data_IF_963655092906
#
_entry.id   IF_963655092906
#
_cell.length_a   1.000
_cell.length_b   1.000
_cell.length_c   1.000
_cell.angle_alpha   90.00
_cell.angle_beta   90.00
_cell.angle_gamma   90.00
#
_symmetry.space_group_name_H-M   'P 1'
#
loop_
_entity.id
_entity.type
_entity.pdbx_description
1 polymer ?
#
# COMPACT_ATOMS: atom_id res chain seq x y z
N UNK A 1 -36.26 75.30 25.40
CA UNK A 1 -35.58 76.19 26.55
C UNK A 1 -34.51 75.17 27.24
N UNK A 2 -33.10 75.31 27.12
CA UNK A 2 -32.11 74.81 27.74
C UNK A 2 -31.43 73.52 28.12
N UNK A 3 -30.72 73.02 27.65
CA UNK A 3 -29.34 72.43 28.02
C UNK A 3 -29.00 72.95 29.57
N UNK A 4 -28.46 71.72 30.50
CA UNK A 4 -27.42 72.08 31.10
C UNK A 4 -26.14 71.22 30.89
N UNK A 5 -24.92 71.79 30.66
CA UNK A 5 -23.31 71.65 29.89
C UNK A 5 -22.80 70.61 31.77
N UNK A 6 -21.74 70.16 31.22
CA UNK A 6 -20.72 69.36 31.16
C UNK A 6 -20.22 70.06 32.63
N UNK A 7 -19.21 69.27 33.45
CA UNK A 7 -17.91 69.86 33.99
C UNK A 7 -16.74 68.76 33.60
N UNK A 8 -15.27 69.35 33.39
CA UNK A 8 -14.53 68.54 33.73
C UNK A 8 -13.57 69.30 34.79
N UNK A 9 -12.72 67.71 34.87
CA UNK A 9 -11.09 68.17 34.96
C UNK A 9 -11.06 68.00 36.95
N UNK A 10 -9.44 67.46 36.60
CA UNK A 10 -8.31 68.05 37.68
C UNK A 10 -8.27 67.41 39.42
N UNK A 11 -7.16 66.85 40.22
CA UNK A 11 -6.40 66.87 40.72
C UNK A 11 -5.28 66.16 40.59
N UNK A 12 -3.73 66.70 40.51
CA UNK A 12 -2.51 66.28 40.14
C UNK A 12 -2.15 66.20 41.70
N UNK A 13 -0.79 65.61 42.41
CA UNK A 13 -0.18 65.58 43.18
C UNK A 13 1.46 64.89 42.99
N UNK A 14 2.58 65.93 43.27
CA UNK A 14 3.44 65.51 42.39
C UNK A 14 5.21 64.72 43.11
N UNK A 15 5.71 64.60 41.94
CA UNK A 15 6.64 63.60 42.05
C UNK A 15 8.07 64.55 42.38
N UNK A 16 9.46 63.37 43.57
CA UNK A 16 10.44 63.78 43.63
C UNK A 16 10.91 62.93 44.79
N UNK A 17 12.26 62.82 44.52
CA UNK A 17 12.50 61.12 45.12
C UNK A 17 13.85 61.31 45.85
N UNK A 18 15.01 60.58 46.61
CA UNK A 18 15.90 60.62 46.68
C UNK A 18 17.03 59.39 46.19
N UNK A 19 18.48 60.06 46.11
CA UNK A 19 19.49 58.94 45.37
C UNK A 19 20.40 57.44 46.10
N UNK A 20 20.91 57.19 45.34
CA UNK A 20 21.68 56.26 45.78
C UNK A 20 23.17 56.59 46.42
N UNK A 21 24.16 55.69 47.49
CA UNK A 21 25.31 55.11 46.97
C UNK A 21 25.58 54.87 48.58
N UNK A 22 26.92 54.24 48.87
CA UNK A 22 27.43 52.14 48.55
C UNK A 22 28.17 52.14 49.47
N UNK A 23 28.07 50.35 49.47
CA UNK A 23 28.87 50.04 49.58
C UNK A 23 28.65 48.48 50.28
N UNK A 24 28.77 47.30 49.07
CA UNK A 24 29.17 46.18 49.54
C UNK A 24 29.05 45.50 48.28
N UNK A 25 30.16 45.09 47.51
CA UNK A 25 30.94 44.96 46.20
C UNK A 25 31.44 43.08 46.88
N UNK A 26 30.79 42.09 46.40
CA UNK A 26 31.39 41.18 45.61
C UNK A 26 30.32 39.32 45.79
N UNK A 27 30.06 39.47 44.78
CA UNK A 27 29.83 38.30 43.97
C UNK A 27 28.83 39.00 42.28
N UNK A 28 29.25 39.19 41.71
CA UNK A 28 28.66 39.15 40.59
C UNK A 28 29.96 38.27 39.17
N UNK A 29 29.05 37.40 39.17
CA UNK A 29 29.87 36.46 37.71
C UNK A 29 28.75 35.17 37.31
N UNK A 30 27.99 34.86 37.08
CA UNK A 30 27.21 34.01 36.06
C UNK A 30 25.95 34.42 36.26
N UNK A 31 25.29 34.15 34.74
CA UNK A 31 23.78 33.68 34.33
C UNK A 31 22.61 34.34 34.53
N UNK A 32 22.81 34.98 33.47
CA UNK A 32 21.64 35.72 32.94
C UNK A 32 21.62 35.26 31.29
N UNK A 33 21.17 33.88 31.42
CA UNK A 33 20.45 33.52 29.88
C UNK A 33 18.80 33.58 30.33
N UNK A 34 18.44 34.10 29.92
CA UNK A 34 16.76 34.16 29.64
C UNK A 34 16.51 33.18 29.20
N UNK A 35 16.37 31.90 30.19
CA UNK A 35 15.98 30.40 29.21
C UNK A 35 14.78 30.40 29.01
N UNK A 36 14.45 30.39 27.50
CA UNK A 36 13.13 29.99 26.81
C UNK A 36 11.94 29.14 27.47
N UNK A 37 10.77 29.33 27.80
CA UNK A 37 9.86 28.83 28.59
C UNK A 37 10.17 27.12 28.04
N UNK A 38 10.66 26.47 29.15
CA UNK A 38 10.49 24.89 29.36
C UNK A 38 9.02 23.96 29.11
N UNK A 39 8.81 24.16 27.69
CA UNK A 39 7.55 23.45 27.14
C UNK A 39 7.19 21.96 28.03
N UNK A 40 6.43 22.11 28.75
CA UNK A 40 6.33 20.86 29.02
C UNK A 40 5.74 19.66 28.34
N UNK A 41 6.03 19.03 27.46
CA UNK A 41 5.87 17.74 26.40
C UNK A 41 5.24 16.62 27.27
N UNK A 42 4.33 15.86 27.46
CA UNK A 42 3.72 14.91 27.76
C UNK A 42 3.73 13.77 26.71
N UNK A 43 4.87 12.82 26.16
CA UNK A 43 4.74 11.64 25.57
C UNK A 43 3.81 10.80 26.05
N UNK A 44 2.66 10.31 24.86
CA UNK A 44 1.68 9.19 25.14
C UNK A 44 1.49 8.67 23.28
N UNK A 45 1.11 7.21 24.15
CA UNK A 45 0.49 6.24 22.54
C UNK A 45 -0.72 6.57 22.69
N UNK A 46 -1.50 7.18 21.43
CA UNK A 46 -2.58 7.51 21.38
C UNK A 46 -3.34 6.90 20.38
N UNK A 47 -4.38 6.98 20.30
CA UNK A 47 -5.12 6.15 18.96
C UNK A 47 -5.64 7.83 18.22
N UNK A 48 -5.28 7.65 16.92
CA UNK A 48 -5.44 9.40 16.44
C UNK A 48 -6.47 8.64 15.31
N UNK A 49 -7.61 9.28 15.45
CA UNK A 49 -8.94 9.22 14.55
C UNK A 49 -8.76 10.76 13.25
N UNK A 50 -8.96 10.25 12.53
CA UNK A 50 -9.07 11.68 11.30
C UNK A 50 -10.37 11.18 10.63
N UNK A 51 -11.29 12.39 10.54
CA UNK A 51 -12.60 11.88 9.63
C UNK A 51 -13.11 13.14 8.85
N UNK A 52 -13.30 13.09 7.37
CA UNK A 52 -13.53 14.10 6.23
C UNK A 52 -14.44 13.81 5.37
N UNK A 53 -15.38 14.87 5.14
CA UNK A 53 -16.41 14.60 4.33
C UNK A 53 -15.90 14.42 2.91
N UNK A 54 -16.52 13.14 2.04
CA UNK A 54 -16.01 13.28 0.31
C UNK A 54 -16.93 14.39 -0.41
N UNK A 55 -15.87 14.94 -1.02
CA UNK A 55 -16.35 15.48 -2.18
C UNK A 55 -16.97 16.93 -1.88
N UNK A 56 -16.45 17.37 -0.45
CA UNK A 56 -17.03 18.67 0.47
C UNK A 56 -16.72 19.74 -0.42
N UNK A 57 -15.32 19.77 -1.33
CA UNK A 57 -15.15 21.21 -2.07
C UNK A 57 -16.74 21.15 -3.48
N UNK A 58 -16.95 20.07 -4.31
CA UNK A 58 -17.67 19.95 -5.26
C UNK A 58 -19.15 20.13 -4.59
N UNK A 59 -19.67 19.77 -3.56
CA UNK A 59 -20.88 20.70 -2.98
C UNK A 59 -20.91 22.14 -2.30
N UNK A 60 -19.93 22.55 -2.20
CA UNK A 60 -19.86 24.49 -1.77
C UNK A 60 -19.83 25.12 -3.35
N UNK A 61 -19.51 24.22 -4.30
CA UNK A 61 -19.72 24.51 -5.70
C UNK A 61 -21.31 24.25 -6.36
N UNK A 62 -21.73 23.11 -6.02
CA UNK A 62 -22.94 22.65 -6.52
C UNK A 62 -24.47 23.19 -5.44
N UNK A 63 -24.15 23.17 -4.23
CA UNK A 63 -25.38 23.38 -3.50
C UNK A 63 -25.22 24.62 -3.26
N UNK A 64 -23.94 25.76 -2.81
CA UNK A 64 -23.76 26.87 -2.47
C UNK A 64 -22.82 27.15 -0.74
N UNK A 65 -22.60 28.06 -0.56
CA UNK A 65 -21.81 27.96 0.66
C UNK A 65 -22.92 27.89 1.80
N UNK A 66 -23.98 27.95 2.14
CA UNK A 66 -25.48 28.10 3.32
C UNK A 66 -25.45 26.87 3.21
N UNK A 67 -25.72 25.83 1.94
CA UNK A 67 -26.26 25.02 2.60
C UNK A 67 -24.80 23.61 2.28
N UNK A 68 -24.03 23.72 2.28
CA UNK A 68 -22.93 22.73 1.99
C UNK A 68 -22.38 23.28 4.21
N UNK A 69 -22.53 24.56 4.61
CA UNK A 69 -22.49 25.03 6.14
C UNK A 69 -23.25 24.17 6.84
N UNK A 70 -24.53 24.26 6.01
CA UNK A 70 -25.32 23.37 7.40
C UNK A 70 -24.85 21.70 7.55
N UNK A 71 -24.82 21.05 5.89
CA UNK A 71 -24.27 19.88 6.18
C UNK A 71 -23.03 19.51 6.87
N UNK A 72 -21.97 20.35 7.02
CA UNK A 72 -20.89 20.73 7.72
C UNK A 72 -21.51 20.35 9.52
N UNK A 73 -22.34 21.19 9.79
CA UNK A 73 -22.81 21.23 10.87
C UNK A 73 -23.34 19.67 11.42
N UNK A 74 -24.62 19.49 10.62
CA UNK A 74 -24.88 18.29 10.53
C UNK A 74 -23.81 17.30 11.14
N UNK A 75 -22.94 16.80 10.02
CA UNK A 75 -21.78 16.37 10.09
C UNK A 75 -20.77 16.20 11.45
N UNK A 76 -20.67 17.45 11.61
CA UNK A 76 -20.36 17.48 13.35
C UNK A 76 -21.11 17.19 14.48
N UNK A 77 -22.58 17.64 14.32
CA UNK A 77 -23.06 17.12 15.88
C UNK A 77 -23.21 15.58 15.91
N UNK A 78 -23.39 15.26 14.94
CA UNK A 78 -23.28 13.66 14.68
C UNK A 78 -21.78 12.93 15.35
N UNK A 79 -20.47 13.97 14.56
CA UNK A 79 -19.42 13.10 15.21
C UNK A 79 -19.22 13.59 16.93
N UNK A 80 -19.59 14.70 17.25
CA UNK A 80 -19.59 14.88 18.90
C UNK A 80 -20.56 14.47 19.72
N UNK A 81 -21.94 14.06 18.64
CA UNK A 81 -22.58 12.79 19.70
C UNK A 81 -22.10 11.40 19.87
N UNK A 82 -21.28 11.28 18.82
CA UNK A 82 -20.76 9.42 18.74
C UNK A 82 -19.50 9.84 19.79
N UNK A 83 -18.90 10.62 20.21
CA UNK A 83 -17.70 11.10 20.79
C UNK A 83 -18.62 11.15 22.63
N UNK A 84 -19.78 11.65 22.73
CA UNK A 84 -20.54 11.80 24.03
C UNK A 84 -20.82 10.52 24.61
N UNK A 85 -20.88 9.68 23.85
CA UNK A 85 -21.77 8.24 23.45
C UNK A 85 -20.56 7.91 24.36
N UNK A 86 -19.49 7.60 23.68
CA UNK A 86 -18.18 7.18 23.44
C UNK A 86 -17.61 7.10 25.23
N UNK A 87 -17.88 8.78 25.60
CA UNK A 87 -17.06 8.90 26.54
C UNK A 87 -18.09 8.34 28.04
N UNK A 88 -19.55 8.76 27.48
CA UNK A 88 -20.43 7.96 28.71
C UNK A 88 -20.08 6.19 28.81
N UNK A 89 -19.64 5.72 27.73
CA UNK A 89 -19.71 4.08 27.75
C UNK A 89 -18.09 3.64 28.42
N UNK A 90 -17.22 4.19 28.42
CA UNK A 90 -16.28 4.05 28.85
C UNK A 90 -15.72 5.17 30.10
N UNK A 91 -15.79 3.99 31.21
CA UNK A 91 -15.53 4.89 32.79
C UNK A 91 -14.12 6.22 32.90
N UNK A 92 -13.16 5.11 32.18
CA UNK A 92 -11.77 6.03 31.81
C UNK A 92 -11.13 6.59 30.97
N UNK A 93 -11.87 6.46 30.15
CA UNK A 93 -12.17 7.50 28.66
C UNK A 93 -11.58 8.98 28.18
N UNK A 94 -10.48 9.07 27.56
CA UNK A 94 -9.89 10.06 27.72
C UNK A 94 -10.27 11.12 26.52
N UNK A 95 -11.22 10.11 25.55
CA UNK A 95 -11.77 10.31 24.37
C UNK A 95 -12.14 11.96 24.32
N UNK A 96 -11.19 12.76 23.09
CA UNK A 96 -11.36 14.32 22.95
C UNK A 96 -11.16 14.70 21.64
N UNK A 97 -11.99 15.39 21.11
CA UNK A 97 -11.87 16.36 19.77
C UNK A 97 -10.59 17.41 19.95
N UNK A 98 -9.44 17.22 18.88
CA UNK A 98 -8.25 18.00 18.98
C UNK A 98 -8.50 19.46 18.10
N UNK A 99 -8.56 18.82 16.82
CA UNK A 99 -8.72 20.16 16.05
C UNK A 99 -9.70 20.04 14.93
N UNK A 100 -10.23 20.91 14.05
CA UNK A 100 -11.42 21.28 13.48
C UNK A 100 -10.63 22.34 12.65
N UNK A 101 -10.51 21.99 11.08
CA UNK A 101 -10.23 22.31 9.80
C UNK A 101 -11.41 22.55 8.75
N UNK A 102 -12.75 23.11 8.89
CA UNK A 102 -13.71 22.88 7.68
C UNK A 102 -14.54 21.52 8.56
N UNK A 103 -14.55 20.77 7.79
CA UNK A 103 -15.10 19.70 7.58
C UNK A 103 -14.46 18.65 7.70
N UNK A 104 -13.15 18.40 8.18
CA UNK A 104 -12.30 17.85 9.15
C UNK A 104 -12.13 18.06 10.19
N UNK A 105 -11.98 16.51 11.17
CA UNK A 105 -11.82 16.74 12.43
C UNK A 105 -10.78 15.42 12.54
N UNK A 106 -10.27 15.56 13.96
CA UNK A 106 -9.50 14.90 14.53
C UNK A 106 -9.69 14.64 16.48
N UNK A 107 -9.57 13.74 16.28
CA UNK A 107 -9.93 13.29 17.59
C UNK A 107 -8.71 11.92 18.25
N UNK A 108 -8.65 11.86 19.78
CA UNK A 108 -7.83 11.14 20.17
C UNK A 108 -8.28 10.06 21.00
N UNK A 109 -7.80 9.20 21.40
CA UNK A 109 -8.41 7.87 22.52
C UNK A 109 -7.03 7.44 22.76
N UNK A 110 -7.33 6.97 24.15
CA UNK A 110 -6.10 6.22 24.73
C UNK A 110 -6.18 4.62 24.43
N UNK A 111 -7.20 4.69 23.60
CA UNK A 111 -7.62 2.62 23.29
C UNK A 111 -7.63 2.78 21.81
N UNK A 112 -7.08 2.09 21.32
CA UNK A 112 -7.74 1.87 19.72
C UNK A 112 -8.74 1.08 19.98
N UNK A 113 -9.56 0.64 20.55
CA UNK A 113 -10.91 -0.28 21.09
C UNK A 113 -11.96 0.79 20.66
N UNK A 114 -11.48 1.64 22.14
CA UNK A 114 -12.66 3.02 22.19
C UNK A 114 -12.49 3.90 20.86
N UNK A 115 -11.52 4.25 19.85
CA UNK A 115 -11.12 4.35 18.97
C UNK A 115 -11.79 4.25 17.77
N UNK A 116 -11.62 2.83 17.62
CA UNK A 116 -12.67 1.85 16.38
C UNK A 116 -14.27 2.22 16.66
N UNK A 117 -14.79 1.90 18.36
CA UNK A 117 -15.89 1.87 18.24
C UNK A 117 -16.49 2.89 18.31
N UNK A 118 -15.92 4.33 18.62
CA UNK A 118 -16.62 5.68 18.18
C UNK A 118 -16.75 5.65 16.56
N UNK A 119 -15.34 5.04 15.36
CA UNK A 119 -15.83 5.49 14.02
C UNK A 119 -16.88 4.49 13.68
N UNK A 120 -17.14 3.30 14.42
CA UNK A 120 -18.33 2.65 13.64
C UNK A 120 -19.70 3.00 14.41
N UNK A 121 -19.64 3.81 15.46
CA UNK A 121 -21.02 4.35 15.50
C UNK A 121 -21.13 5.82 14.82
N UNK A 122 -19.94 6.19 14.74
CA UNK A 122 -20.42 7.67 13.84
C UNK A 122 -20.59 7.59 12.41
N UNK A 123 -20.24 6.39 11.70
CA UNK A 123 -20.44 5.71 10.38
C UNK A 123 -21.90 5.39 10.34
N UNK A 124 -22.48 4.68 11.87
CA UNK A 124 -23.70 4.34 11.43
C UNK A 124 -25.15 5.30 11.92
N UNK A 125 -24.64 6.15 12.84
CA UNK A 125 -25.52 7.61 13.41
C UNK A 125 -25.58 8.41 12.05
N UNK A 126 -24.34 8.13 10.94
CA UNK A 126 -24.18 9.16 9.73
C UNK A 126 -25.35 7.99 9.05
N UNK A 127 -24.98 6.75 8.62
CA UNK A 127 -25.53 6.68 7.71
C UNK A 127 -27.38 6.40 7.77
N UNK A 128 -27.66 6.62 9.05
CA UNK A 128 -28.66 6.59 9.67
C UNK A 128 -29.35 8.37 9.09
N UNK A 129 -28.65 9.35 10.20
CA UNK A 129 -28.98 10.77 9.39
C UNK A 129 -29.33 10.69 7.95
N UNK A 130 -28.48 10.26 7.10
CA UNK A 130 -28.72 9.97 5.94
C UNK A 130 -30.06 9.56 5.00
N UNK A 131 -30.25 8.20 5.97
CA UNK A 131 -31.51 7.69 4.96
C UNK A 131 -32.53 8.22 6.27
N UNK A 132 -32.90 8.96 6.50
CA UNK A 132 -34.02 10.15 7.26
C UNK A 132 -34.09 10.94 6.76
N UNK A 133 -33.41 12.83 7.08
CA UNK A 133 -33.68 13.82 6.76
C UNK A 133 -32.39 14.43 6.34
N UNK A 134 -31.33 14.15 6.16
CA UNK A 134 -30.41 14.68 5.25
C UNK A 134 -29.47 14.00 4.43
N UNK A 135 -30.31 13.50 3.16
CA UNK A 135 -30.03 12.70 2.23
C UNK A 135 -28.87 13.48 1.29
N UNK A 136 -28.72 14.53 1.52
CA UNK A 136 -27.73 15.23 0.39
C UNK A 136 -26.26 15.57 1.37
N UNK A 137 -26.39 15.06 2.59
CA UNK A 137 -25.16 14.62 3.56
C UNK A 137 -23.94 14.07 3.00
N UNK A 138 -22.76 14.22 2.11
CA UNK A 138 -21.85 13.68 1.79
C UNK A 138 -21.28 12.19 2.52
N UNK A 139 -20.79 11.30 2.48
CA UNK A 139 -20.38 10.44 2.90
C UNK A 139 -19.05 10.80 3.46
N UNK A 140 -18.64 10.48 4.58
CA UNK A 140 -17.49 10.35 5.60
C UNK A 140 -16.25 9.58 5.45
N UNK A 141 -15.31 9.50 5.56
CA UNK A 141 -14.44 8.49 5.47
C UNK A 141 -13.43 8.76 6.58
N UNK A 142 -13.01 7.43 6.91
CA UNK A 142 -12.09 7.24 8.67
C UNK A 142 -10.85 6.53 8.18
N UNK A 143 -9.69 7.29 9.08
CA UNK A 143 -8.39 6.78 9.26
C UNK A 143 -7.99 7.10 10.69
N UNK A 144 -7.70 5.50 11.24
CA UNK A 144 -7.30 5.57 12.41
C UNK A 144 -5.69 4.69 12.28
N UNK A 145 -4.71 5.67 13.34
CA UNK A 145 -3.69 5.45 13.54
C UNK A 145 -3.03 5.35 15.20
N UNK A 146 -2.70 4.45 15.27
CA UNK A 146 -1.80 4.65 17.13
C UNK A 146 -0.12 4.63 16.97
N UNK A 147 -0.29 5.49 17.63
CA UNK A 147 1.51 5.93 17.56
C UNK A 147 1.52 6.84 18.86
N UNK A 148 2.89 6.93 18.91
CA UNK A 148 3.24 7.97 20.28
C UNK A 148 3.19 9.87 19.67
N UNK A 149 2.62 10.38 20.51
CA UNK A 149 2.21 11.79 20.30
C UNK A 149 2.77 13.02 21.36
N UNK A 150 3.13 13.72 20.64
CA UNK A 150 3.64 14.70 22.01
C UNK A 150 2.66 15.78 22.05
N UNK A 151 1.77 15.71 22.99
CA UNK A 151 0.76 16.61 23.03
C UNK A 151 0.82 18.45 23.54
N UNK A 152 1.19 19.25 22.88
CA UNK A 152 1.45 20.50 23.79
C UNK A 152 0.18 21.13 24.63
N UNK A 153 0.87 21.78 25.74
CA UNK A 153 0.52 22.02 26.86
C UNK A 153 -1.14 20.62 27.48
N UNK A 154 -0.30 19.67 26.80
CA UNK A 154 -1.20 18.25 27.81
C UNK A 154 -2.55 17.97 27.33
N UNK A 155 -3.20 16.82 27.46
CA UNK A 155 -4.65 16.45 27.29
C UNK A 155 -4.97 17.16 28.72
N UNK A 156 -6.36 18.68 28.48
CA UNK A 156 -7.03 19.45 29.35
C UNK A 156 -8.05 18.55 30.08
N UNK A 157 -8.24 17.20 29.58
CA UNK A 157 -9.25 15.95 29.91
C UNK A 157 -10.64 16.52 29.56
N UNK A 158 -11.70 16.23 30.18
CA UNK A 158 -13.51 15.95 29.32
C UNK A 158 -13.77 17.48 28.99
N UNK A 159 -13.39 18.15 30.26
CA UNK A 159 -13.74 19.64 30.19
C UNK A 159 -13.66 20.83 29.08
N UNK A 160 -12.72 20.86 28.38
CA UNK A 160 -12.75 21.85 27.32
C UNK A 160 -12.50 20.77 25.92
N UNK A 161 -13.59 20.32 25.26
CA UNK A 161 -13.33 20.06 23.99
C UNK A 161 -13.00 20.80 22.65
N UNK A 162 -11.91 21.04 22.46
CA UNK A 162 -11.24 21.99 21.15
C UNK A 162 -10.11 23.27 21.64
N UNK A 163 -9.91 22.76 22.91
CA UNK A 163 -8.33 23.45 23.71
C UNK A 163 -7.00 22.72 23.68
N UNK A 164 -6.87 22.08 23.21
CA UNK A 164 -5.70 20.99 23.51
C UNK A 164 -4.88 21.45 21.92
N UNK A 165 -3.56 21.75 22.18
CA UNK A 165 -2.64 22.10 21.15
C UNK A 165 -2.63 20.73 20.09
N UNK A 166 -2.41 21.52 19.02
CA UNK A 166 -1.86 20.59 17.81
C UNK A 166 -1.19 19.39 17.78
N UNK A 167 -1.74 18.39 17.47
CA UNK A 167 -0.96 17.26 17.86
C UNK A 167 -0.51 17.26 16.14
N UNK A 168 1.09 17.55 16.49
CA UNK A 168 2.09 17.67 15.09
C UNK A 168 2.97 16.62 15.27
N UNK A 169 3.40 16.20 13.97
CA UNK A 169 4.12 15.36 13.60
C UNK A 169 3.93 13.94 12.97
N UNK A 170 4.78 13.14 13.10
CA UNK A 170 4.70 12.06 11.76
C UNK A 170 3.43 11.28 12.13
N UNK A 171 2.96 10.95 13.23
CA UNK A 171 1.60 9.96 13.66
C UNK A 171 0.54 10.53 13.43
N UNK A 172 0.26 11.82 13.50
CA UNK A 172 -0.94 12.94 12.47
C UNK A 172 -0.81 12.60 11.30
N UNK A 173 0.15 13.19 10.85
CA UNK A 173 0.38 13.02 9.43
C UNK A 173 0.12 11.31 8.70
N UNK A 174 0.56 10.31 9.86
CA UNK A 174 0.38 8.99 9.26
C UNK A 174 -1.15 8.33 9.22
N UNK A 175 -1.91 8.93 10.26
CA UNK A 175 -3.42 8.72 10.15
C UNK A 175 -4.41 9.66 9.46
N UNK A 176 -3.85 10.32 9.40
CA UNK A 176 -4.08 11.11 7.79
C UNK A 176 -4.08 10.59 6.89
N UNK A 177 -2.98 10.16 6.06
CA UNK A 177 -2.77 9.20 5.04
C UNK A 177 -3.48 7.91 4.81
N UNK A 178 -3.88 7.65 5.97
CA UNK A 178 -4.35 6.14 6.46
C UNK A 178 -5.79 6.61 5.73
N UNK A 179 -6.33 7.34 6.52
CA UNK A 179 -8.01 8.30 5.73
C UNK A 179 -8.13 8.62 4.79
N UNK A 180 -6.77 8.87 3.87
CA UNK A 180 -6.41 9.77 2.48
C UNK A 180 -6.85 8.61 1.54
N UNK A 181 -6.48 7.11 2.09
CA UNK A 181 -6.67 6.07 1.20
C UNK A 181 -8.03 5.58 1.39
N UNK A 182 -8.68 6.04 2.17
CA UNK A 182 -10.41 5.45 2.34
C UNK A 182 -11.31 6.60 1.33
N UNK A 183 -12.62 5.27 1.10
CA UNK A 183 -13.40 6.05 0.35
C UNK A 183 -14.51 6.45 1.11
N UNK A 184 -15.83 6.90 1.20
CA UNK A 184 -16.68 7.19 1.52
C UNK A 184 -17.70 6.18 2.73
N UNK A 185 -17.71 6.23 3.93
CA UNK A 185 -18.14 4.84 4.49
C UNK A 185 -17.35 3.78 4.95
N UNK A 186 -16.19 4.27 4.37
CA UNK A 186 -14.79 3.43 5.17
C UNK A 186 -14.69 3.97 6.41
N UNK A 187 -13.56 2.79 7.11
CA UNK A 187 -12.85 2.67 8.28
C UNK A 187 -11.24 2.08 8.14
N UNK A 188 -10.64 2.75 7.57
CA UNK A 188 -9.15 2.20 7.83
C UNK A 188 -8.40 2.60 8.95
N UNK A 189 -7.62 1.27 8.77
CA UNK A 189 -6.55 1.23 10.18
C UNK A 189 -5.25 0.93 10.08
N UNK A 190 -4.37 1.97 10.39
CA UNK A 190 -3.01 1.28 10.70
C UNK A 190 -2.71 -0.33 11.12
N UNK A 191 -2.32 -1.28 10.91
CA UNK A 191 -2.18 -2.53 11.83
C UNK A 191 -2.35 -2.33 13.48
N UNK A 192 -1.64 -1.75 13.77
CA UNK A 192 -1.17 -1.32 15.48
C UNK A 192 -2.80 -1.27 16.15
N UNK A 193 -3.10 -0.19 15.54
CA UNK A 193 -4.60 0.02 15.75
C UNK A 193 -5.90 -1.08 15.71
N UNK A 194 -5.85 -1.39 14.32
CA UNK A 194 -6.81 -2.95 14.31
C UNK A 194 -6.64 -4.10 14.71
N UNK A 195 -4.93 -4.21 15.28
CA UNK A 195 -5.44 -5.81 16.22
C UNK A 195 -5.60 -5.35 17.65
N UNK A 196 -4.69 -4.12 17.97
CA UNK A 196 -5.45 -3.67 19.26
C UNK A 196 -7.04 -3.49 19.29
N UNK A 197 -7.41 -3.45 18.39
CA UNK A 197 -9.45 -2.99 18.39
C UNK A 197 -10.11 -4.10 18.70
N UNK A 198 -9.29 -4.82 17.93
CA UNK A 198 -9.90 -6.46 17.47
C UNK A 198 -9.71 -6.93 18.52
N UNK A 199 -8.62 -7.55 19.28
CA UNK A 199 -8.63 -8.12 20.39
C UNK A 199 -9.61 -7.46 21.49
N UNK A 200 -10.01 -6.25 21.63
CA UNK A 200 -10.71 -5.40 22.77
C UNK A 200 -12.03 -5.88 22.42
N UNK A 201 -12.34 -6.08 20.97
CA UNK A 201 -13.61 -5.54 20.80
C UNK A 201 -14.45 -6.92 20.60
N UNK A 202 -13.23 -8.33 20.45
CA UNK A 202 -14.07 -9.22 20.20
C UNK A 202 -14.41 -9.89 20.96
N UNK A 203 -15.52 -10.66 20.72
CA UNK A 203 -16.37 -11.56 21.84
C UNK A 203 -17.83 -10.40 22.68
N UNK A 204 -17.53 -9.31 21.91
CA UNK A 204 -18.34 -8.11 22.70
C UNK A 204 -19.08 -7.24 21.50
N UNK A 205 -20.28 -7.23 21.70
CA UNK A 205 -21.36 -6.72 20.97
C UNK A 205 -21.23 -4.99 21.39
N UNK A 206 -20.51 -3.98 20.61
CA UNK A 206 -19.90 -2.73 20.76
C UNK A 206 -21.53 -1.97 20.94
N UNK A 207 -21.76 -1.18 22.34
CA UNK A 207 -23.13 -0.47 22.27
C UNK A 207 -23.16 0.79 21.66
N UNK A 208 -24.71 0.21 20.74
CA UNK A 208 -25.04 0.77 19.36
C UNK A 208 -24.56 0.46 18.06
N UNK A 209 -24.20 -0.75 17.95
CA UNK A 209 -23.31 -1.08 17.01
C UNK A 209 -23.58 -2.57 16.84
N UNK A 210 -25.17 -2.99 16.51
CA UNK A 210 -25.49 -4.08 16.60
C UNK A 210 -25.21 -5.10 15.97
N UNK A 211 -25.21 -4.60 14.52
CA UNK A 211 -24.69 -5.81 13.27
C UNK A 211 -22.80 -6.62 13.57
N UNK A 212 -22.90 -7.26 13.17
CA UNK A 212 -21.54 -8.56 12.98
C UNK A 212 -20.52 -7.02 12.78
N UNK A 213 -19.11 -6.88 13.55
CA UNK A 213 -18.22 -6.65 13.01
C UNK A 213 -17.36 -7.37 11.61
N UNK A 214 -16.96 -6.90 10.70
CA UNK A 214 -16.04 -7.58 9.65
C UNK A 214 -15.07 -6.81 9.94
N UNK A 215 -13.63 -7.38 10.18
CA UNK A 215 -12.28 -7.09 10.24
C UNK A 215 -11.33 -7.75 8.94
N UNK A 216 -10.56 -7.15 8.17
CA UNK A 216 -10.06 -6.87 7.14
C UNK A 216 -8.78 -6.24 6.76
N UNK A 217 -7.91 -7.41 6.54
CA UNK A 217 -6.29 -6.83 6.12
C UNK A 217 -6.39 -6.42 4.22
N UNK A 218 -5.91 -5.42 3.99
CA UNK A 218 -5.70 -5.05 2.65
C UNK A 218 -4.55 -4.89 2.41
N UNK A 219 -3.64 -5.39 2.70
CA UNK A 219 -2.00 -5.49 2.79
C UNK A 219 -0.91 -4.05 2.72
N UNK A 220 -0.08 -4.63 2.29
CA UNK A 220 1.18 -3.04 2.76
C UNK A 220 0.73 -2.16 2.03
N UNK A 221 1.14 -0.63 2.29
CA UNK A 221 1.29 0.41 1.68
C UNK A 221 2.64 1.17 2.20
N UNK A 222 3.03 1.76 0.77
CA UNK A 222 4.18 3.03 1.30
C UNK A 222 3.75 3.79 1.18
N UNK A 223 3.83 5.11 2.52
CA UNK A 223 3.22 6.52 3.12
C UNK A 223 4.28 7.39 3.11
N UNK A 224 4.22 8.63 2.33
CA UNK A 224 5.05 9.56 2.03
C UNK A 224 5.40 9.81 3.25
N UNK A 225 6.88 9.92 3.45
CA UNK A 225 7.60 10.38 4.59
C UNK A 225 7.29 9.48 5.51
N UNK A 226 7.37 8.24 5.37
CA UNK A 226 7.52 6.87 6.03
C UNK A 226 8.69 6.32 5.14
N UNK A 227 9.88 5.48 6.04
CA UNK A 227 11.03 4.27 5.17
C UNK A 227 9.64 3.17 4.63
N UNK A 228 9.28 2.59 6.69
CA UNK A 228 8.62 1.11 6.14
C UNK A 228 7.11 1.17 5.53
N UNK A 229 6.88 0.23 4.93
CA UNK A 229 5.77 -0.02 4.63
C UNK A 229 4.54 -0.37 5.49
N UNK A 230 3.25 0.57 5.79
CA UNK A 230 2.46 0.18 6.83
C UNK A 230 1.24 -0.77 6.14
N UNK A 231 0.82 -1.83 6.81
CA UNK A 231 -0.21 -2.44 6.86
C UNK A 231 -1.82 -1.64 7.24
N UNK A 232 -2.55 -2.03 6.13
CA UNK A 232 -3.46 -1.13 5.94
C UNK A 232 -5.12 -2.30 6.21
N UNK A 233 -5.52 -1.90 6.98
CA UNK A 233 -6.57 -2.90 7.71
C UNK A 233 -7.83 -1.67 7.61
N UNK A 234 -9.25 -2.72 7.80
CA UNK A 234 -10.04 -2.21 7.37
C UNK A 234 -11.28 -3.11 8.67
N UNK A 235 -12.00 -2.07 9.79
CA UNK A 235 -13.51 -2.85 10.42
C UNK A 235 -14.59 -1.75 9.74
N UNK A 236 -15.13 -2.42 9.82
CA UNK A 236 -17.27 -2.16 9.52
C UNK A 236 -18.27 -3.28 10.41
N UNK A 237 -19.08 -2.61 10.11
CA UNK A 237 -20.43 -3.14 10.00
C UNK A 237 -21.12 -4.13 8.38
N UNK A 238 -21.12 -5.67 9.13
CA UNK A 238 -21.52 -6.30 7.94
C UNK A 238 -22.84 -6.06 7.48
N UNK A 239 -22.88 -6.15 6.44
CA UNK A 239 -23.98 -5.54 4.97
C UNK A 239 -23.72 -3.76 4.94
N UNK A 240 -23.09 -3.10 5.80
CA UNK A 240 -23.14 -1.44 5.70
C UNK A 240 -21.40 -1.14 5.36
N UNK A 241 -20.51 -1.99 5.81
CA UNK A 241 -18.94 -1.47 5.46
C UNK A 241 -18.29 -1.71 4.29
N UNK A 242 -17.55 -0.78 3.39
CA UNK A 242 -17.15 -1.22 1.82
C UNK A 242 -16.65 -2.66 1.64
N UNK A 243 -15.70 -2.80 2.47
CA UNK A 243 -14.73 -3.79 2.68
C UNK A 243 -14.39 -3.46 0.94
N UNK A 244 -14.03 -2.36 0.59
CA UNK A 244 -13.18 -2.24 -0.49
C UNK A 244 -11.63 -1.81 -0.80
N UNK A 245 -10.80 -2.96 -1.46
CA UNK A 245 -9.80 -2.67 -1.59
C UNK A 245 -9.35 -1.10 -1.75
N UNK A 246 -8.39 -0.89 -0.72
CA UNK A 246 -7.94 0.89 -1.20
C UNK A 246 -7.31 1.24 -2.11
N UNK A 247 -7.60 2.03 -3.15
CA UNK A 247 -6.90 2.40 -4.03
C UNK A 247 -5.64 3.44 -4.08
N UNK A 248 -4.15 3.40 -4.56
CA UNK A 248 -3.35 4.13 -3.82
C UNK A 248 -3.35 5.17 -4.59
N UNK A 249 -2.69 6.52 -4.13
CA UNK A 249 -2.73 7.93 -4.51
C UNK A 249 -1.39 8.65 -4.39
N UNK A 250 -1.08 9.78 -4.83
CA UNK A 250 -0.14 10.12 -4.56
C UNK A 250 0.92 10.04 -3.36
N UNK A 251 0.15 10.33 -2.16
CA UNK A 251 0.68 10.31 -1.44
C UNK A 251 1.00 9.14 -0.17
N UNK A 252 -0.06 7.94 -1.04
CA UNK A 252 0.11 6.78 -0.31
C UNK A 252 -0.48 5.38 -1.18
N UNK A 253 1.05 4.28 -1.57
CA UNK A 253 1.25 3.57 -2.64
C UNK A 253 1.06 2.32 -2.51
N UNK A 254 0.38 1.28 -3.37
CA UNK A 254 0.15 0.06 -2.58
C UNK A 254 1.56 -0.48 -2.98
N UNK A 255 2.12 -1.61 -1.61
CA UNK A 255 3.19 -2.15 -1.79
C UNK A 255 3.42 -3.29 -2.15
N UNK A 256 2.34 -3.93 -2.25
CA UNK A 256 1.95 -5.40 -3.04
C UNK A 256 3.23 -5.37 -4.33
N UNK A 257 4.02 -6.28 -4.06
CA UNK A 257 4.61 -6.39 -5.25
C UNK A 257 4.15 -6.99 -6.44
N UNK A 258 3.33 -7.50 -6.20
CA UNK A 258 2.33 -8.95 -7.10
C UNK A 258 1.67 -8.47 -8.22
N UNK A 259 1.23 -6.84 -8.04
CA UNK A 259 0.45 -5.97 -8.76
C UNK A 259 1.32 -5.10 -10.16
N UNK A 260 2.85 -5.41 -10.00
CA UNK A 260 3.81 -5.37 -10.81
C UNK A 260 4.29 -6.16 -11.80
N UNK A 261 3.71 -7.36 -11.58
CA UNK A 261 3.73 -8.54 -12.80
C UNK A 261 2.76 -8.25 -14.24
N UNK A 262 3.54 -7.09 -15.43
CA UNK A 262 2.52 -6.75 -16.21
C UNK A 262 1.88 -7.76 -17.34
N UNK A 263 0.58 -7.51 -18.03
CA UNK A 263 0.00 -8.78 -18.71
C UNK A 263 0.45 -9.35 -19.56
N UNK A 264 1.59 -9.05 -20.29
CA UNK A 264 2.47 -9.70 -20.86
C UNK A 264 3.51 -10.82 -20.56
N UNK A 265 3.66 -10.85 -19.05
CA UNK A 265 3.99 -11.69 -18.41
C UNK A 265 2.90 -13.20 -17.96
N UNK A 266 1.73 -12.61 -17.79
CA UNK A 266 0.59 -13.83 -17.61
C UNK A 266 0.70 -14.45 -18.86
N UNK A 267 0.52 -13.64 -20.05
CA UNK A 267 0.31 -14.03 -21.62
C UNK A 267 1.92 -15.30 -21.94
N UNK A 268 2.85 -14.99 -21.67
CA UNK A 268 4.21 -15.51 -21.57
C UNK A 268 3.61 -16.69 -20.75
N UNK A 269 3.54 -17.10 -19.51
CA UNK A 269 3.76 -18.09 -18.99
C UNK A 269 2.58 -18.98 -19.90
N UNK A 270 1.15 -18.38 -20.27
CA UNK A 270 0.31 -19.13 -21.06
C UNK A 270 1.13 -19.73 -22.15
N UNK A 271 1.84 -19.14 -22.45
CA UNK A 271 1.99 -19.47 -23.89
C UNK A 271 3.01 -20.15 -23.81
N UNK A 272 4.56 -20.18 -22.69
CA UNK A 272 5.06 -21.56 -22.20
C UNK A 272 4.43 -22.67 -22.00
N UNK A 273 3.63 -22.80 -21.19
CA UNK A 273 2.23 -23.73 -20.77
C UNK A 273 2.08 -24.34 -22.28
N UNK A 274 1.81 -23.90 -23.39
CA UNK A 274 0.87 -24.34 -24.55
C UNK A 274 2.47 -24.67 -25.40
N UNK A 275 3.20 -24.45 -25.14
CA UNK A 275 4.76 -24.57 -25.90
C UNK A 275 5.22 -25.78 -25.08
N UNK A 276 4.96 -25.80 -23.35
CA UNK A 276 5.47 -27.37 -23.18
C UNK A 276 4.68 -28.14 -23.38
N UNK A 277 3.27 -28.51 -23.45
CA UNK A 277 2.38 -28.91 -24.09
C UNK A 277 2.34 -29.44 -25.34
N UNK A 278 2.89 -28.50 -25.92
CA UNK A 278 3.50 -28.82 -27.60
C UNK A 278 4.87 -29.87 -27.76
N UNK A 279 5.90 -29.38 -26.64
CA UNK A 279 7.24 -30.16 -26.72
C UNK A 279 7.12 -31.44 -26.05
N UNK A 280 5.92 -31.62 -25.01
CA UNK A 280 5.43 -32.70 -24.71
C UNK A 280 5.44 -34.15 -25.80
N UNK A 281 3.93 -33.58 -26.63
CA UNK A 281 3.69 -34.10 -28.04
C UNK A 281 4.68 -34.35 -28.63
N UNK A 282 5.39 -33.46 -29.07
CA UNK A 282 6.70 -33.26 -30.26
C UNK A 282 7.85 -34.33 -29.39
N UNK A 283 8.40 -34.68 -28.44
CA UNK A 283 9.52 -35.48 -27.52
C UNK A 283 8.59 -36.69 -27.61
N UNK A 284 7.42 -36.93 -27.30
CA UNK A 284 6.65 -38.46 -27.21
C UNK A 284 6.30 -39.06 -28.53
N UNK A 285 6.23 -37.90 -29.55
CA UNK A 285 5.88 -38.70 -31.35
C UNK A 285 6.84 -38.51 -32.15
N UNK A 286 7.65 -37.63 -32.64
CA UNK A 286 8.68 -37.16 -32.68
C UNK A 286 10.19 -37.34 -33.01
N UNK A 287 10.99 -37.84 -31.81
CA UNK A 287 12.34 -38.03 -31.25
C UNK A 287 12.63 -39.30 -32.49
N UNK A 288 13.81 -38.83 -33.36
CA UNK A 288 14.86 -39.84 -33.92
C UNK A 288 15.89 -39.34 -34.03
N UNK A 289 16.82 -39.62 -32.69
CA UNK A 289 18.12 -39.78 -32.81
C UNK A 289 18.90 -39.55 -31.05
N UNK A 290 19.76 -39.89 -31.13
CA UNK A 290 20.74 -39.20 -29.77
C UNK A 290 21.52 -38.37 -29.30
N UNK A 291 20.89 -37.23 -28.31
CA UNK A 291 21.27 -36.03 -28.15
C UNK A 291 22.74 -35.84 -28.55
N UNK A 292 23.10 -35.06 -28.43
CA UNK A 292 25.06 -34.38 -28.31
C UNK A 292 24.60 -33.95 -26.26
N UNK A 293 26.49 -33.99 -26.17
CA UNK A 293 26.11 -33.68 -25.28
C UNK A 293 25.26 -32.34 -24.12
N UNK A 294 25.77 -31.28 -25.33
CA UNK A 294 25.26 -29.95 -25.52
C UNK A 294 24.10 -29.74 -24.91
N UNK A 295 23.25 -30.59 -26.10
CA UNK A 295 21.85 -30.84 -25.76
C UNK A 295 21.13 -31.83 -25.33
N UNK A 296 22.23 -32.48 -24.64
CA UNK A 296 21.59 -33.53 -23.14
C UNK A 296 21.64 -32.49 -21.87
N UNK A 297 22.46 -31.32 -21.67
CA UNK A 297 22.55 -30.35 -20.26
C UNK A 297 21.15 -29.49 -20.68
N UNK A 298 21.20 -29.21 -21.95
CA UNK A 298 19.74 -28.53 -22.16
C UNK A 298 18.38 -29.29 -21.92
N UNK A 299 18.47 -30.43 -22.15
CA UNK A 299 17.19 -31.28 -21.86
C UNK A 299 17.38 -31.74 -20.22
N UNK A 300 18.46 -31.73 -19.58
CA UNK A 300 18.72 -31.66 -17.81
C UNK A 300 18.12 -30.49 -17.25
N UNK A 301 18.65 -29.51 -17.90
CA UNK A 301 18.71 -28.12 -17.15
C UNK A 301 17.11 -27.70 -17.23
N UNK A 302 16.66 -27.63 -18.24
CA UNK A 302 15.38 -27.23 -18.60
C UNK A 302 14.11 -28.30 -17.70
N UNK A 303 13.95 -29.24 -17.06
CA UNK A 303 13.55 -30.18 -16.05
C UNK A 303 14.09 -29.93 -14.57
N UNK A 304 15.19 -29.47 -14.25
CA UNK A 304 15.38 -28.56 -12.94
C UNK A 304 14.71 -27.38 -12.57
N UNK A 305 15.09 -26.34 -13.80
CA UNK A 305 14.00 -25.14 -13.85
C UNK A 305 12.66 -25.33 -13.84
N UNK A 306 11.89 -26.51 -14.60
CA UNK A 306 10.78 -26.25 -14.63
C UNK A 306 9.96 -26.99 -13.10
N UNK A 307 11.17 -27.76 -12.38
CA UNK A 307 10.69 -28.53 -10.98
C UNK A 307 10.79 -27.66 -9.89
N UNK A 308 11.66 -26.56 -10.13
CA UNK A 308 12.34 -25.40 -8.81
C UNK A 308 10.73 -24.37 -9.25
N UNK A 309 10.32 -24.55 -10.45
CA UNK A 309 8.70 -23.66 -10.75
C UNK A 309 7.56 -24.42 -9.53
N UNK A 310 7.77 -24.87 -8.96
CA UNK A 310 6.75 -25.42 -8.07
C UNK A 310 7.57 -24.90 -6.91
N UNK A 311 8.58 -24.87 -6.37
CA UNK A 311 8.91 -24.21 -5.31
C UNK A 311 8.59 -22.10 -5.37
N UNK A 312 8.28 -22.24 -6.95
CA UNK A 312 8.29 -20.56 -7.10
C UNK A 312 6.93 -20.49 -6.65
N UNK A 313 6.09 -21.37 -7.22
CA UNK A 313 4.22 -21.53 -6.89
C UNK A 313 4.22 -21.41 -5.09
N UNK A 314 4.91 -21.72 -4.83
CA UNK A 314 4.51 -22.31 -3.11
C UNK A 314 5.53 -20.62 -2.28
N UNK A 315 6.09 -19.87 -3.33
CA UNK A 315 6.63 -18.78 -2.13
C UNK A 315 5.36 -18.03 -1.68
N UNK A 316 4.53 -17.64 -1.79
CA UNK A 316 3.49 -16.75 -1.48
C UNK A 316 3.37 -17.45 -0.19
N UNK A 317 2.62 -19.17 -0.26
CA UNK A 317 2.60 -20.00 1.17
C UNK A 317 3.33 -20.18 2.66
N UNK A 318 5.14 -20.03 1.31
CA UNK A 318 5.90 -20.93 2.76
C UNK A 318 6.97 -19.55 2.93
N UNK A 319 6.72 -18.31 1.89
CA UNK A 319 7.87 -17.30 2.49
C UNK A 319 9.12 -17.43 1.93
N UNK A 320 10.08 -16.70 3.14
CA UNK A 320 11.55 -16.87 2.51
C UNK A 320 12.03 -17.40 2.35
N UNK A 321 11.57 -19.44 3.28
CA UNK A 321 12.40 -20.27 2.39
C UNK A 321 12.47 -20.75 0.80
N UNK A 322 11.41 -20.28 0.17
CA UNK A 322 10.77 -20.51 -0.81
C UNK A 322 11.22 -19.92 -2.04
N UNK A 323 11.51 -18.63 -1.40
CA UNK A 323 11.93 -17.54 -2.09
C UNK A 323 13.37 -17.81 -1.89
N UNK A 324 14.47 -17.86 -1.09
CA UNK A 324 15.38 -17.76 -1.19
C UNK A 324 16.37 -19.05 -1.49
N UNK A 325 15.91 -20.20 -1.99
CA UNK A 325 16.02 -21.64 -2.82
C UNK A 325 15.79 -20.79 -4.34
N UNK A 326 14.99 -20.53 -4.63
CA UNK A 326 14.84 -19.95 -5.99
C UNK A 326 15.60 -18.70 -6.48
N UNK A 327 15.99 -18.03 -5.35
CA UNK A 327 16.79 -16.86 -5.71
C UNK A 327 18.25 -17.53 -5.27
N UNK A 328 18.50 -18.76 -5.34
CA UNK A 328 20.18 -19.55 -5.06
C UNK A 328 20.04 -20.44 -6.75
N UNK A 329 18.75 -20.90 -6.74
CA UNK A 329 19.13 -22.34 -7.53
C UNK A 329 18.38 -21.40 -8.98
N UNK A 330 17.90 -20.69 -9.26
CA UNK A 330 17.56 -19.87 -10.66
C UNK A 330 18.44 -19.42 -11.51
N UNK A 331 19.29 -18.84 -10.72
CA UNK A 331 20.57 -17.57 -11.70
C UNK A 331 21.90 -18.66 -12.39
N UNK A 332 22.02 -19.74 -11.14
CA UNK A 332 22.67 -20.82 -11.51
C UNK A 332 22.11 -21.62 -12.99
N UNK A 333 20.90 -21.89 -13.05
CA UNK A 333 20.46 -22.93 -14.08
C UNK A 333 20.18 -22.14 -15.21
N UNK A 334 20.12 -20.89 -15.44
CA UNK A 334 20.44 -19.55 -16.92
C UNK A 334 21.31 -19.55 -16.82
N UNK A 335 22.73 -19.65 -15.80
CA UNK A 335 24.08 -19.52 -16.39
C UNK A 335 24.24 -21.08 -17.19
N UNK A 336 23.97 -21.96 -16.67
CA UNK A 336 24.31 -23.38 -17.19
C UNK A 336 24.22 -23.36 -18.74
N UNK A 337 22.65 -22.96 -18.95
CA UNK A 337 22.13 -22.64 -20.37
C UNK A 337 22.95 -21.68 -21.18
N UNK A 338 23.80 -20.40 -20.46
CA UNK A 338 24.40 -19.78 -21.22
C UNK A 338 25.46 -20.18 -21.39
N UNK A 339 26.17 -20.80 -20.82
CA UNK A 339 27.55 -21.36 -21.23
C UNK A 339 27.64 -22.23 -22.07
N UNK A 340 26.77 -22.77 -22.93
CA UNK A 340 26.28 -23.88 -24.10
C UNK A 340 26.59 -23.08 -25.01
N UNK A 341 27.78 -23.19 -26.17
CA UNK A 341 28.04 -22.69 -27.68
C UNK A 341 26.83 -22.99 -28.60
N UNK A 342 25.98 -22.25 -29.35
CA UNK A 342 24.81 -21.98 -30.25
C UNK A 342 25.26 -23.10 -31.24
N UNK A 343 26.62 -23.20 -31.56
CA UNK A 343 26.75 -24.12 -32.83
C UNK A 343 26.89 -25.23 -32.58
N UNK A 344 26.91 -25.35 -31.07
CA UNK A 344 26.89 -27.19 -30.67
C UNK A 344 25.26 -27.89 -30.56
N UNK A 345 24.01 -26.77 -30.58
CA UNK A 345 22.84 -27.15 -30.57
C UNK A 345 22.41 -26.75 -31.91
N UNK A 346 20.98 -28.40 -32.08
CA UNK A 346 20.38 -28.01 -32.76
C UNK A 346 19.85 -26.78 -32.58
N UNK A 347 18.86 -26.51 -34.02
CA UNK A 347 17.85 -25.06 -34.05
C UNK A 347 16.94 -25.12 -32.56
N UNK A 348 16.15 -26.63 -32.44
CA UNK A 348 15.17 -26.72 -31.35
C UNK A 348 16.14 -26.39 -29.86
N UNK A 349 17.30 -26.89 -29.80
CA UNK A 349 17.77 -26.68 -28.43
C UNK A 349 18.50 -25.20 -28.47
N UNK A 350 18.51 -24.72 -29.40
CA UNK A 350 18.99 -23.08 -29.22
C UNK A 350 17.84 -22.21 -29.11
N UNK A 351 16.72 -23.00 -29.31
CA UNK A 351 15.21 -22.23 -28.81
C UNK A 351 14.91 -22.12 -27.28
N UNK A 352 15.27 -23.66 -27.17
CA UNK A 352 15.08 -24.35 -25.62
C UNK A 352 15.87 -23.44 -24.47
N UNK A 353 17.49 -23.36 -25.20
CA UNK A 353 18.26 -22.76 -24.54
C UNK A 353 18.25 -21.44 -23.75
N UNK A 354 17.34 -20.47 -24.81
CA UNK A 354 16.92 -18.95 -24.87
C UNK A 354 15.99 -18.71 -23.46
N UNK A 355 14.79 -19.99 -24.40
CA UNK A 355 13.01 -19.47 -23.57
C UNK A 355 13.62 -20.29 -21.79
N UNK A 356 14.39 -20.81 -21.68
CA UNK A 356 14.24 -21.32 -20.25
C UNK A 356 15.20 -20.95 -19.30
N UNK A 357 16.37 -20.38 -20.14
CA UNK A 357 17.06 -19.33 -19.51
C UNK A 357 16.26 -17.86 -19.11
N UNK A 358 15.52 -17.44 -19.91
CA UNK A 358 14.81 -15.82 -20.20
C UNK A 358 13.66 -16.21 -18.76
N UNK A 359 12.87 -17.72 -18.83
CA UNK A 359 12.37 -17.90 -17.70
C UNK A 359 12.92 -18.19 -16.40
N UNK A 360 14.22 -18.66 -15.91
CA UNK A 360 14.82 -18.85 -14.99
C UNK A 360 14.89 -17.51 -14.64
N UNK A 361 15.54 -16.57 -15.26
CA UNK A 361 15.69 -15.44 -15.03
C UNK A 361 14.46 -14.46 -14.28
N UNK A 362 13.72 -14.80 -14.91
CA UNK A 362 12.13 -14.19 -14.42
C UNK A 362 11.37 -14.88 -13.02
N UNK A 363 11.76 -15.53 -12.88
CA UNK A 363 11.40 -16.65 -11.59
C UNK A 363 12.86 -15.97 -10.30
N UNK A 364 13.89 -15.57 -11.11
CA UNK A 364 14.97 -14.69 -9.73
C UNK A 364 14.79 -13.49 -9.44
N UNK A 365 14.14 -12.37 -10.76
CA UNK A 365 13.41 -11.34 -10.73
C UNK A 365 12.91 -11.45 -9.56
N UNK A 366 11.44 -12.38 -9.43
CA UNK A 366 10.53 -12.07 -8.59
C UNK A 366 10.70 -13.02 -7.52
N UNK A 367 12.09 -13.56 -6.83
CA UNK A 367 12.43 -13.52 -6.59
C UNK A 367 13.38 -12.98 -5.10
N UNK A 368 13.94 -11.78 -5.83
CA UNK A 368 14.73 -10.82 -5.38
C UNK A 368 14.24 -9.80 -4.56
N UNK A 369 14.96 -9.60 -3.59
CA UNK A 369 14.66 -8.52 -2.47
C UNK A 369 14.66 -7.02 -2.84
N UNK A 370 16.33 -6.62 -3.47
CA UNK A 370 16.70 -5.54 -3.81
C UNK A 370 16.13 -4.97 -5.22
N UNK A 371 15.32 -3.84 -5.24
CA UNK A 371 14.51 -3.37 -6.58
C UNK A 371 16.13 -3.52 -7.96
N UNK A 372 17.34 -2.99 -7.54
CA UNK A 372 17.69 -2.84 -8.79
C UNK A 372 18.30 -4.36 -9.16
N UNK A 373 18.24 -5.06 -8.32
CA UNK A 373 19.02 -7.10 -8.96
C UNK A 373 17.69 -7.31 -9.52
N UNK A 374 16.55 -7.04 -8.45
CA UNK A 374 15.36 -7.97 -9.62
C UNK A 374 15.08 -6.99 -11.10
N UNK A 375 14.98 -5.43 -10.91
CA UNK A 375 14.90 -4.94 -12.25
C UNK A 375 16.02 -5.69 -13.60
N UNK A 376 17.52 -5.44 -12.54
CA UNK A 376 18.67 -6.64 -13.76
C UNK A 376 18.02 -7.64 -14.29
N UNK A 377 17.29 -8.21 -13.41
CA UNK A 377 16.95 -10.09 -13.57
C UNK A 377 15.80 -9.68 -14.87
N UNK A 378 15.10 -9.25 -14.59
CA UNK A 378 13.93 -8.75 -15.59
C UNK A 378 14.56 -8.36 -17.14
N UNK A 379 15.54 -7.42 -16.89
CA UNK A 379 16.00 -6.92 -18.19
C UNK A 379 16.53 -7.99 -18.67
N UNK A 380 17.90 -8.83 -18.52
CA UNK A 380 17.87 -10.10 -18.55
C UNK A 380 16.97 -10.87 -19.24
N UNK A 381 15.85 -11.31 -18.62
CA UNK A 381 15.09 -12.38 -19.24
C UNK A 381 14.08 -11.70 -20.45
N UNK A 382 14.09 -10.54 -20.58
CA UNK A 382 13.43 -10.04 -22.00
C UNK A 382 14.69 -10.06 -23.16
N UNK A 383 15.89 -9.95 -22.86
CA UNK A 383 16.77 -9.78 -23.81
C UNK A 383 16.90 -11.58 -24.30
N UNK A 384 16.68 -12.74 -23.48
CA UNK A 384 17.16 -13.89 -23.55
C UNK A 384 15.49 -14.63 -24.33
N UNK A 385 14.41 -13.70 -24.13
CA UNK A 385 13.01 -14.26 -25.11
C UNK A 385 13.25 -13.66 -26.10
N UNK A 386 13.71 -12.56 -26.15
CA UNK A 386 13.65 -12.09 -27.99
C UNK A 386 15.02 -12.77 -28.76
N UNK A 387 15.87 -13.09 -28.34
CA UNK A 387 16.50 -14.25 -28.62
C UNK A 387 16.11 -15.66 -28.92
N UNK A 388 14.98 -16.15 -28.14
CA UNK A 388 14.72 -16.96 -28.48
C UNK A 388 13.40 -17.10 -29.75
N UNK A 389 12.73 -15.98 -29.84
CA UNK A 389 11.69 -16.01 -30.70
C UNK A 389 12.37 -15.48 -32.35
N UNK A 390 14.14 -14.91 -32.06
CA UNK A 390 15.19 -14.81 -33.53
C UNK A 390 15.23 -15.91 -33.81
N UNK A 391 15.95 -16.89 -32.96
CA UNK A 391 16.04 -18.57 -33.38
C UNK A 391 14.77 -19.21 -33.90
N UNK A 392 13.41 -18.86 -32.97
CA UNK A 392 12.49 -19.68 -33.86
C UNK A 392 12.28 -19.04 -35.44
N UNK A 393 12.27 -17.87 -35.59
CA UNK A 393 12.10 -17.37 -36.64
C UNK A 393 12.94 -17.97 -37.95
N UNK A 394 14.57 -17.73 -37.21
CA UNK A 394 14.89 -18.50 -38.49
C UNK A 394 14.73 -20.03 -38.83
N UNK A 395 14.40 -20.10 -37.84
CA UNK A 395 13.47 -22.22 -38.30
C UNK A 395 12.33 -22.14 -39.29
N UNK A 396 11.71 -21.37 -39.14
CA UNK A 396 10.27 -20.50 -40.10
C UNK A 396 10.93 -20.17 -41.70
N UNK A 397 12.23 -19.77 -41.47
CA UNK A 397 12.72 -19.11 -42.55
C UNK A 397 13.48 -19.39 -43.49
N UNK A 398 14.56 -21.19 -42.66
CA UNK A 398 14.36 -22.17 -43.01
C UNK A 398 13.66 -23.35 -44.51
N UNK A 399 12.44 -23.78 -43.22
CA UNK A 399 11.66 -24.67 -43.39
C UNK A 399 10.83 -23.81 -44.66
N UNK A 400 10.76 -22.41 -44.93
CA UNK A 400 10.23 -21.98 -46.29
C UNK A 400 11.30 -21.84 -47.47
N UNK A 401 11.83 -21.44 -46.92
CA UNK A 401 13.60 -21.82 -47.86
C UNK A 401 13.43 -23.14 -48.44
N UNK A 402 13.32 -24.28 -47.83
CA UNK A 402 13.24 -25.72 -48.17
C UNK A 402 12.34 -25.88 -48.81
N UNK A 403 11.12 -25.22 -48.40
CA UNK A 403 9.48 -25.63 -49.43
C UNK A 403 9.62 -25.14 -50.88
N UNK A 404 10.43 -23.83 -51.12
CA UNK A 404 10.94 -23.35 -51.99
C UNK A 404 11.90 -23.66 -53.22
N UNK A 405 12.74 -24.52 -52.65
CA UNK A 405 13.52 -25.32 -53.08
C UNK A 405 13.12 -26.47 -53.49
N UNK A 406 12.36 -27.54 -52.36
CA UNK A 406 11.77 -28.36 -52.72
C UNK A 406 10.39 -27.87 -54.01
N UNK A 407 10.04 -26.76 -54.49
CA UNK A 407 9.15 -26.31 -55.39
C UNK A 407 9.58 -26.22 -56.41
N UNK A 408 11.10 -25.83 -56.57
CA UNK A 408 11.79 -25.87 -57.78
C UNK A 408 12.43 -27.19 -58.65
N UNK A 409 11.84 -28.43 -57.96
CA UNK A 409 12.29 -29.26 -59.24
C UNK A 409 13.38 -30.38 -59.04
N UNK A 410 14.44 -29.72 -57.95
CA UNK A 410 15.39 -30.50 -57.36
C UNK A 410 15.66 -32.06 -57.33
N UNK A 411 15.27 -32.80 -57.60
CA UNK A 411 14.72 -34.36 -56.83
C UNK A 411 15.51 -34.74 -55.86
N UNK A 412 16.68 -34.28 -55.30
CA UNK A 412 17.74 -34.58 -53.73
C UNK A 412 16.97 -33.51 -53.21
N UNK A 413 16.50 -32.26 -53.33
CA UNK A 413 16.01 -31.46 -52.01
C UNK A 413 14.15 -32.03 -51.82
N UNK A 414 13.57 -32.32 -52.75
CA UNK A 414 12.41 -33.37 -52.83
C UNK A 414 12.26 -34.21 -51.43
N UNK A 415 13.61 -34.80 -51.68
CA UNK A 415 13.87 -36.26 -50.86
C UNK A 415 14.79 -35.73 -49.60
N UNK A 416 15.13 -34.79 -49.46
CA UNK A 416 15.22 -33.94 -48.14
C UNK A 416 14.26 -33.55 -47.66
N UNK A 417 13.39 -32.62 -48.40
CA UNK A 417 11.82 -32.12 -47.74
C UNK A 417 11.14 -33.48 -47.72
N UNK A 418 10.96 -34.43 -48.00
CA UNK A 418 10.25 -35.64 -48.03
C UNK A 418 11.06 -36.74 -46.95
N UNK A 419 12.02 -36.52 -46.49
CA UNK A 419 12.96 -37.31 -45.52
C UNK A 419 12.42 -36.35 -44.00
N UNK A 420 11.91 -35.17 -44.11
CA UNK A 420 11.39 -33.93 -42.96
C UNK A 420 9.92 -34.07 -42.58
N UNK A 421 9.52 -34.69 -43.91
CA UNK A 421 7.87 -34.96 -44.03
C UNK A 421 6.93 -35.63 -44.28
N UNK A 422 7.24 -36.65 -44.93
CA UNK A 422 7.24 -38.79 -44.89
C UNK A 422 7.33 -39.29 -43.55
N UNK A 423 7.77 -38.79 -42.71
CA UNK A 423 7.88 -39.27 -41.50
C UNK A 423 6.45 -39.30 -40.72
N UNK A 424 5.78 -38.16 -41.20
CA UNK A 424 4.16 -38.13 -41.06
C UNK A 424 3.25 -39.17 -41.76
N UNK A 425 3.32 -40.22 -42.30
CA UNK A 425 2.75 -40.34 -43.46
C UNK A 425 2.57 -41.83 -42.90
N UNK A 426 3.47 -42.85 -42.47
CA UNK A 426 3.46 -43.79 -41.37
C UNK A 426 3.22 -43.80 -39.95
N UNK A 427 1.82 -43.27 -39.55
CA UNK A 427 1.14 -43.80 -38.24
C UNK A 427 0.38 -42.49 -38.03
#
# INVERSE_FOLDING_TARGET
MGKPQLRPADNVIPFVPPEKSPSEFSDAAADDIETAPKIRHSTRTLAIVFTDLVGSSAIKSELGIHKAQNLEIEHKRLLLNALGIIRNLYRDSTAQAVRVEGDSYIFVFSNSGEAVHFALLAQRLHRISRNDLWHELPQFRVGIHTGEVIVEGGLKGPKYPGTIGDIKGLQADTAARVMGLACGGQILCSYTAFDNARQSLTGVEPEGVPDRLMWKRHGAYRLKGREDALEICEVGEEGSAPLKKPVGNEKAKSADILRRIPKSVYISVFVLLLILSGIYVYSKYFRTGQPTAAEAVVDDVKFKIARLHGVYETMKDYGAPAANEVREKSPMFANQLLNLKDEKLSLYHKILKYQFTSYALSMTAVAEIFESEAKQYADQAIRYADQAIESGNEGLRLIEEAKRRASSGNKNDYELYDSIVSKKERN
#
